data_IF_883999580017
#
_entry.id   IF_883999580017
#
_cell.length_a   1.000
_cell.length_b   1.000
_cell.length_c   1.000
_cell.angle_alpha   90.00
_cell.angle_beta   90.00
_cell.angle_gamma   90.00
#
_symmetry.space_group_name_H-M   'P 1'
#
loop_
_entity.id
_entity.type
_entity.pdbx_description
1 polymer ?
#
# COMPACT_ATOMS: atom_id res chain seq x y z
N UNK A 1 15.43 -12.80 -13.78
CA UNK A 1 14.38 -11.91 -12.67
C UNK A 1 13.97 -12.67 -11.52
N UNK A 2 14.19 -12.12 -10.33
CA UNK A 2 13.39 -13.41 -9.58
C UNK A 2 12.30 -13.29 -9.57
N UNK A 3 11.22 -14.58 -9.70
CA UNK A 3 9.61 -14.95 -9.55
C UNK A 3 9.45 -14.89 -8.04
N UNK A 4 8.16 -14.27 -8.15
CA UNK A 4 7.23 -14.16 -7.29
C UNK A 4 6.18 -15.72 -6.89
N UNK A 5 5.35 -15.71 -6.38
CA UNK A 5 4.77 -16.30 -5.77
C UNK A 5 3.90 -17.43 -7.09
N UNK A 6 3.48 -16.65 -8.00
CA UNK A 6 3.28 -17.45 -9.32
C UNK A 6 3.49 -17.86 -10.46
N UNK A 7 5.12 -17.77 -10.30
CA UNK A 7 6.08 -17.93 -11.36
C UNK A 7 6.20 -16.76 -12.26
N UNK A 8 5.27 -15.16 -11.62
CA UNK A 8 5.42 -14.03 -12.27
C UNK A 8 6.25 -13.08 -11.70
N UNK A 9 7.57 -12.53 -12.71
CA UNK A 9 8.40 -11.34 -11.98
C UNK A 9 8.05 -10.51 -11.18
N UNK A 10 8.70 -10.50 -10.12
CA UNK A 10 8.08 -9.80 -9.15
C UNK A 10 8.25 -8.07 -9.90
N UNK A 11 8.58 -7.70 -10.60
CA UNK A 11 8.35 -6.39 -11.59
C UNK A 11 6.97 -6.45 -12.25
N UNK A 12 6.44 -7.28 -12.62
CA UNK A 12 4.82 -7.08 -13.33
C UNK A 12 4.12 -6.63 -11.85
N UNK A 13 4.44 -7.54 -10.23
CA UNK A 13 3.45 -7.19 -9.02
C UNK A 13 4.13 -5.89 -8.51
N UNK A 14 5.40 -5.24 -9.06
CA UNK A 14 5.53 -3.61 -8.24
C UNK A 14 4.54 -2.73 -9.13
N UNK A 15 4.52 -2.97 -10.85
CA UNK A 15 3.96 -2.55 -11.71
C UNK A 15 2.30 -2.45 -11.14
N UNK A 16 1.64 -3.58 -10.75
CA UNK A 16 0.71 -3.41 -10.69
C UNK A 16 0.11 -2.88 -9.62
N UNK A 17 1.22 -3.01 -8.01
CA UNK A 17 1.12 -2.30 -6.87
C UNK A 17 0.63 -0.86 -7.01
N UNK A 18 1.68 0.04 -7.84
CA UNK A 18 2.08 1.21 -7.89
C UNK A 18 0.93 1.38 -9.03
N UNK A 19 -0.05 0.93 -9.68
CA UNK A 19 -0.98 0.84 -10.18
C UNK A 19 -2.15 1.33 -9.72
N UNK A 20 -2.55 -0.15 -8.45
CA UNK A 20 -3.22 0.33 -7.95
C UNK A 20 -3.19 1.55 -6.64
N UNK A 21 -1.97 1.97 -6.47
CA UNK A 21 -1.36 3.34 -5.59
C UNK A 21 -1.98 4.33 -6.38
N UNK A 22 -1.73 4.87 -7.97
CA UNK A 22 -2.17 5.50 -8.65
C UNK A 22 -3.79 5.64 -8.84
N UNK A 23 -4.29 4.58 -8.82
CA UNK A 23 -5.89 4.81 -9.09
C UNK A 23 -6.39 5.15 -7.50
N UNK A 24 -5.97 5.21 -6.56
CA UNK A 24 -6.30 5.10 -5.25
C UNK A 24 -5.93 7.15 -4.83
N UNK A 25 -5.14 7.10 -5.69
CA UNK A 25 -4.83 8.56 -5.69
C UNK A 25 -6.26 9.44 -6.02
N UNK A 26 -7.08 9.29 -7.01
CA UNK A 26 -8.06 9.51 -7.58
C UNK A 26 -9.43 8.69 -6.52
N UNK A 27 -9.94 7.47 -6.82
CA UNK A 27 -10.49 6.57 -6.29
C UNK A 27 -10.43 6.24 -4.60
N UNK A 28 -10.97 7.03 -4.03
CA UNK A 28 -10.65 6.66 -2.01
C UNK A 28 -12.36 6.93 -1.69
N UNK A 29 -12.48 6.71 -0.71
CA UNK A 29 -13.72 6.41 0.13
C UNK A 29 -14.00 7.89 1.30
N UNK A 30 -14.35 8.98 0.23
CA UNK A 30 -14.26 10.21 0.65
C UNK A 30 -15.22 10.48 1.40
N UNK A 31 -16.78 9.99 1.33
CA UNK A 31 -17.57 9.68 2.56
C UNK A 31 -16.84 9.32 3.87
N UNK A 32 -16.30 8.07 4.05
CA UNK A 32 -15.65 8.18 5.36
C UNK A 32 -14.73 9.17 5.90
N UNK A 33 -14.45 10.16 5.12
CA UNK A 33 -13.64 11.35 5.84
C UNK A 33 -14.19 12.52 5.43
N UNK A 34 -15.54 12.48 5.19
CA UNK A 34 -16.34 13.79 5.36
C UNK A 34 -16.54 14.63 6.72
N UNK A 35 -16.30 13.85 7.53
CA UNK A 35 -16.23 14.01 9.37
C UNK A 35 -15.20 14.24 10.06
N UNK A 36 -14.13 14.23 9.33
CA UNK A 36 -13.26 13.91 9.80
C UNK A 36 -11.84 14.81 9.39
N UNK A 37 -11.39 15.48 10.45
CA UNK A 37 -9.91 16.54 10.24
C UNK A 37 -9.08 15.52 10.87
N UNK A 38 -7.52 16.58 10.71
CA UNK A 38 -6.39 15.84 10.91
C UNK A 38 -5.82 14.65 10.76
N UNK A 39 -5.16 13.90 11.43
CA UNK A 39 -4.35 12.38 11.19
C UNK A 39 -5.64 11.18 10.73
N UNK A 40 -6.46 11.36 11.20
CA UNK A 40 -7.65 10.72 11.00
C UNK A 40 -8.23 10.47 9.39
N UNK A 41 -8.08 11.80 8.99
CA UNK A 41 -8.56 12.12 6.75
C UNK A 41 -7.14 12.10 6.52
N UNK A 42 -5.94 12.33 6.79
CA UNK A 42 -4.83 11.83 6.32
C UNK A 42 -4.64 9.92 6.04
N UNK A 43 -5.32 9.79 7.24
CA UNK A 43 -5.04 7.88 7.10
C UNK A 43 -6.06 7.45 6.00
N UNK A 44 -7.33 7.98 6.22
CA UNK A 44 -8.00 7.53 5.51
C UNK A 44 -7.99 7.62 3.41
N UNK A 45 -7.04 8.78 3.51
CA UNK A 45 -7.17 9.62 2.69
C UNK A 45 -5.87 8.82 1.79
N UNK A 46 -4.98 8.80 2.85
CA UNK A 46 -3.57 7.94 1.73
C UNK A 46 -3.03 7.06 2.79
N UNK A 47 -3.48 6.37 3.39
CA UNK A 47 -3.08 4.97 4.39
C UNK A 47 -3.08 4.25 3.20
N UNK A 48 -3.87 3.43 1.80
CA UNK A 48 -4.21 2.72 1.46
C UNK A 48 -3.35 2.54 0.15
N UNK A 49 -2.99 4.31 -0.49
CA UNK A 49 -2.54 3.87 -1.40
C UNK A 49 -1.31 4.01 -0.62
N UNK A 50 -0.40 4.33 0.68
CA UNK A 50 0.78 4.26 0.77
C UNK A 50 0.92 2.99 0.99
N UNK A 51 0.14 2.14 1.44
CA UNK A 51 0.11 0.41 1.56
C UNK A 51 0.72 -0.25 -0.15
N UNK A 52 -0.19 -0.07 -0.96
CA UNK A 52 0.14 -0.35 -2.41
C UNK A 52 1.44 0.49 -3.11
N UNK A 53 2.13 1.44 -2.35
CA UNK A 53 3.33 2.28 -2.68
C UNK A 53 4.79 1.24 -1.87
N UNK A 54 4.12 1.18 -0.68
CA UNK A 54 4.96 -0.32 0.15
C UNK A 54 5.58 -1.32 -0.62
N UNK A 55 4.40 -1.82 -1.21
CA UNK A 55 4.32 -3.16 -2.02
C UNK A 55 5.22 -3.09 -2.74
N UNK A 56 4.53 -2.15 -3.76
CA UNK A 56 5.50 -2.01 -5.02
C UNK A 56 6.95 -1.86 -4.88
N UNK A 57 7.54 -0.79 -3.78
CA UNK A 57 8.72 -0.64 -3.83
C UNK A 57 9.29 -2.65 -2.72
N UNK A 58 8.21 -3.18 -2.08
CA UNK A 58 8.94 -4.69 -1.72
C UNK A 58 9.43 -5.24 -2.36
N UNK A 59 8.34 -5.60 -3.71
CA UNK A 59 8.48 -6.20 -4.77
C UNK A 59 9.29 -5.65 -6.01
N UNK A 60 9.87 -4.39 -5.62
CA UNK A 60 11.23 -3.80 -6.47
C UNK A 60 12.62 -3.93 -5.89
N UNK A 61 12.31 -4.16 -4.38
CA UNK A 61 13.33 -4.81 -3.90
C UNK A 61 13.76 -6.17 -3.58
N UNK A 62 12.41 -6.82 -3.43
CA UNK A 62 12.76 -8.50 -4.26
C UNK A 62 13.07 -8.99 -5.52
N UNK A 63 12.66 -7.86 -6.41
CA UNK A 63 13.38 -7.87 -7.87
C UNK A 63 14.78 -7.85 -7.66
N UNK A 64 15.28 -7.10 -6.97
CA UNK A 64 17.04 -6.72 -7.04
C UNK A 64 17.70 -7.68 -6.00
N UNK A 65 17.08 -8.22 -5.40
CA UNK A 65 17.90 -9.45 -4.07
C UNK A 65 17.24 -9.13 -3.05
N UNK A 66 16.97 -7.54 -2.70
CA UNK A 66 17.27 -7.32 -1.64
C UNK A 66 16.07 -7.44 -0.57
N UNK A 67 16.49 -8.82 0.44
CA UNK A 67 15.15 -9.05 1.04
C UNK A 67 14.74 -8.51 2.14
N UNK A 68 15.77 -8.13 2.82
CA UNK A 68 15.27 -7.15 4.60
C UNK A 68 14.79 -6.04 3.88
N UNK A 69 14.74 -5.16 2.61
CA UNK A 69 14.43 -4.01 2.64
C UNK A 69 12.82 -4.26 2.32
N UNK A 70 12.81 -5.34 1.42
CA UNK A 70 11.63 -5.97 0.74
C UNK A 70 10.30 -6.27 2.17
N UNK A 71 11.15 -7.02 3.15
CA UNK A 71 10.75 -7.38 4.29
C UNK A 71 10.02 -6.26 4.95
N UNK A 72 11.07 -5.17 5.25
CA UNK A 72 10.72 -3.65 5.86
C UNK A 72 9.13 -3.37 5.66
N UNK A 73 9.40 -3.07 4.07
CA UNK A 73 8.93 -2.84 2.80
C UNK A 73 7.12 -3.17 2.69
N UNK A 74 7.34 -4.28 3.48
CA UNK A 74 5.74 -5.14 3.36
C UNK A 74 5.44 -4.95 4.91
N UNK A 75 6.07 -5.23 5.82
CA UNK A 75 6.09 -4.54 7.21
C UNK A 75 5.17 -3.15 7.43
N UNK A 76 5.93 -2.47 6.67
CA UNK A 76 4.98 -1.16 6.35
C UNK A 76 3.57 -0.79 5.85
N UNK A 77 3.75 -2.12 4.81
CA UNK A 77 2.74 -1.85 4.00
C UNK A 77 1.37 -2.34 5.35
N UNK A 78 1.41 -3.38 5.58
CA UNK A 78 0.66 -3.67 6.94
C UNK A 78 0.47 -3.24 7.30
N UNK A 79 1.45 -2.00 8.24
CA UNK A 79 1.00 -0.98 9.05
C UNK A 79 -0.33 0.18 8.46
N UNK A 80 0.03 0.60 7.76
CA UNK A 80 -0.91 1.66 6.57
C UNK A 80 -1.68 1.18 6.27
N UNK A 81 -2.06 -0.24 5.89
CA UNK A 81 -3.51 -0.71 5.20
C UNK A 81 -4.36 -1.22 6.85
N UNK A 82 -3.27 -1.65 7.90
CA UNK A 82 -4.25 -1.78 9.00
C UNK A 82 -4.94 -0.01 9.64
N UNK A 83 -3.76 0.84 9.89
CA UNK A 83 -4.15 1.87 9.71
C UNK A 83 -5.47 2.66 9.26
N UNK A 84 -5.71 2.18 7.64
CA UNK A 84 -6.36 2.77 7.42
C UNK A 84 -7.90 2.13 7.36
N UNK A 85 -7.72 0.60 7.71
CA UNK A 85 -8.98 -0.65 8.30
C UNK A 85 -9.99 -0.28 9.31
N UNK A 86 -8.40 0.64 10.05
CA UNK A 86 -9.07 0.76 11.68
C UNK A 86 -9.75 2.04 11.74
N UNK A 87 -9.33 3.50 11.33
CA UNK A 87 -9.57 4.84 10.86
C UNK A 87 -11.31 4.89 10.14
N UNK A 88 -10.89 4.24 8.77
CA UNK A 88 -11.99 4.08 8.36
C UNK A 88 -13.46 3.53 8.37
N UNK A 89 -12.98 2.52 8.85
CA UNK A 89 -14.46 1.26 8.82
C UNK A 89 -14.71 0.85 10.45
N UNK A 90 -13.49 0.79 11.31
CA UNK A 90 -14.00 0.58 12.89
C UNK A 90 -14.07 1.74 13.68
N UNK A 91 -12.84 2.70 13.95
CA UNK A 91 -13.41 3.84 14.52
C UNK A 91 -14.23 4.97 14.01
N UNK A 92 -15.50 5.20 13.90
CA UNK A 92 -16.90 5.65 13.21
C UNK A 92 -17.21 6.57 14.29
#
# INVERSE_FOLDING_TARGET
MRSGWLGVPYLAYAALCATLAAVWVFIWPVDQAADRAGLAFLIIRWGHCASWGCLAGACLAWARGQDAAGRALALAALACYGAFVVTAFVLR
#
